data_IF_448619742614
#
_entry.id   IF_448619742614
#
_cell.length_a   1.000
_cell.length_b   1.000
_cell.length_c   1.000
_cell.angle_alpha   90.00
_cell.angle_beta   90.00
_cell.angle_gamma   90.00
#
_symmetry.space_group_name_H-M   'P 1'
#
loop_
_entity.id
_entity.type
_entity.pdbx_description
1 polymer ?
#
# COMPACT_ATOMS: atom_id res chain seq x y z
N UNK A 1 30.08 10.75 22.73
CA UNK A 1 29.65 10.12 24.11
C UNK A 1 29.00 8.73 24.08
N UNK A 2 29.55 7.79 24.65
CA UNK A 2 29.19 6.40 24.00
C UNK A 2 27.51 5.40 23.91
N UNK A 3 27.65 4.88 23.31
CA UNK A 3 26.42 4.04 23.09
C UNK A 3 26.46 2.81 21.90
N UNK A 4 27.70 1.02 22.51
CA UNK A 4 27.63 0.17 21.80
C UNK A 4 26.16 -0.18 21.74
N UNK A 5 25.88 -1.03 20.57
CA UNK A 5 25.32 -2.41 20.53
C UNK A 5 25.40 -2.98 19.73
N UNK A 6 26.29 -4.24 19.65
CA UNK A 6 26.68 -5.08 18.94
C UNK A 6 25.94 -6.11 18.42
N UNK A 7 25.58 -6.59 17.09
CA UNK A 7 25.36 -7.62 16.73
C UNK A 7 26.16 -8.58 16.06
N UNK A 8 26.75 -9.72 16.52
CA UNK A 8 26.98 -10.33 15.78
C UNK A 8 26.88 -11.86 16.10
N UNK A 9 26.37 -12.37 14.82
CA UNK A 9 25.86 -13.75 14.87
C UNK A 9 26.75 -14.13 13.44
N UNK A 10 27.52 -14.92 14.16
CA UNK A 10 28.45 -15.82 13.02
C UNK A 10 28.05 -16.88 13.16
N UNK A 11 27.43 -17.89 12.52
CA UNK A 11 27.44 -19.35 12.59
C UNK A 11 26.59 -19.86 11.55
N UNK A 12 26.70 -20.48 10.66
CA UNK A 12 27.71 -21.59 10.31
C UNK A 12 27.04 -22.43 8.93
N UNK A 13 28.32 -22.78 8.23
CA UNK A 13 27.56 -23.63 7.03
C UNK A 13 26.48 -24.72 7.10
N UNK A 14 25.28 -23.46 6.74
CA UNK A 14 24.04 -24.85 6.50
C UNK A 14 22.84 -23.83 5.67
N UNK A 15 23.39 -23.38 4.69
CA UNK A 15 21.75 -23.07 3.82
C UNK A 15 20.91 -21.92 4.21
N UNK A 16 21.16 -21.43 5.08
CA UNK A 16 19.75 -20.46 5.07
C UNK A 16 20.28 -19.32 5.53
N UNK A 17 20.21 -17.82 4.65
CA UNK A 17 20.70 -16.70 4.83
C UNK A 17 19.45 -16.13 6.12
N UNK A 18 20.48 -14.78 6.77
CA UNK A 18 20.05 -14.61 7.91
C UNK A 18 18.84 -14.17 7.50
N UNK A 19 17.91 -14.16 8.77
CA UNK A 19 16.44 -13.98 8.54
C UNK A 19 16.66 -12.05 9.31
N UNK A 20 16.75 -10.89 8.21
CA UNK A 20 16.36 -9.38 7.91
C UNK A 20 17.92 -9.13 8.49
N UNK A 21 18.85 -8.56 7.59
CA UNK A 21 19.63 -7.83 8.13
C UNK A 21 19.14 -6.23 7.84
N UNK A 22 20.01 -5.46 8.43
CA UNK A 22 19.30 -4.15 8.49
C UNK A 22 19.94 -3.45 7.24
N UNK A 23 19.60 -2.70 6.77
CA UNK A 23 19.39 -1.62 5.37
C UNK A 23 20.64 -0.91 5.81
N UNK A 24 21.35 -0.59 6.40
CA UNK A 24 22.53 0.16 7.02
C UNK A 24 23.79 -0.79 6.52
N UNK A 25 23.76 -2.29 6.47
CA UNK A 25 24.76 -3.26 5.82
C UNK A 25 25.75 -2.90 4.80
N UNK A 26 26.65 -2.72 4.68
CA UNK A 26 27.37 -1.97 3.54
C UNK A 26 27.66 -3.27 2.54
N UNK A 27 27.17 -4.10 3.09
CA UNK A 27 27.36 -5.47 1.77
C UNK A 27 26.15 -5.25 0.59
N UNK A 28 25.35 -4.37 1.24
CA UNK A 28 23.71 -4.31 0.31
C UNK A 28 24.25 -3.10 -0.63
N UNK A 29 24.07 -3.30 -2.05
CA UNK A 29 23.84 -2.52 -3.02
C UNK A 29 22.27 -2.49 -3.95
N UNK A 30 22.39 -1.47 -5.08
CA UNK A 30 21.09 -1.58 -5.32
C UNK A 30 21.86 -1.27 -6.89
N UNK A 31 21.74 -1.68 -7.92
CA UNK A 31 22.31 -1.66 -9.20
C UNK A 31 21.14 -2.00 -10.08
N UNK A 32 20.72 -0.41 -10.98
CA UNK A 32 19.49 -1.10 -11.65
C UNK A 32 18.14 -1.61 -11.15
N UNK A 33 17.87 -1.04 -10.08
CA UNK A 33 16.43 -1.49 -9.18
C UNK A 33 16.67 -3.29 -8.77
N UNK A 34 17.51 -3.60 -8.80
CA UNK A 34 18.19 -5.16 -8.32
C UNK A 34 19.23 -4.80 -7.63
N UNK A 35 18.87 -5.51 -6.19
CA UNK A 35 19.51 -6.08 -5.12
C UNK A 35 20.34 -7.09 -4.74
N UNK A 36 21.50 -6.44 -4.26
CA UNK A 36 22.70 -7.42 -4.20
C UNK A 36 22.90 -7.43 -2.83
N UNK A 37 23.24 -8.63 -2.43
CA UNK A 37 24.38 -8.81 -1.44
C UNK A 37 25.44 -9.35 -1.56
N UNK A 38 26.70 -8.73 -0.85
CA UNK A 38 28.35 -9.07 -1.15
C UNK A 38 28.58 -9.55 -2.92
N UNK A 39 28.14 -8.56 -3.83
CA UNK A 39 28.13 -9.05 -5.65
C UNK A 39 27.23 -10.19 -5.65
N UNK A 40 26.20 -10.44 -5.11
CA UNK A 40 25.77 -12.04 -5.42
C UNK A 40 23.78 -11.10 -5.39
N UNK A 41 23.02 -11.41 -6.28
CA UNK A 41 21.50 -11.18 -6.04
C UNK A 41 21.17 -11.91 -4.79
N UNK A 42 20.35 -10.52 -4.19
CA UNK A 42 19.95 -11.17 -3.04
C UNK A 42 18.74 -11.61 -2.79
N UNK A 43 18.43 -12.65 -2.31
CA UNK A 43 17.19 -13.21 -1.73
C UNK A 43 17.01 -13.57 -0.25
N UNK A 44 16.39 -13.11 0.38
CA UNK A 44 15.41 -13.20 1.77
C UNK A 44 14.89 -11.64 2.12
N UNK A 45 14.69 -11.09 3.35
CA UNK A 45 14.08 -10.25 4.18
C UNK A 45 15.44 -9.45 4.08
N UNK A 46 14.77 -8.04 3.60
CA UNK A 46 15.76 -6.94 4.14
C UNK A 46 14.48 -6.30 5.44
N UNK A 47 15.47 -5.28 6.53
CA UNK A 47 14.48 -5.08 7.25
C UNK A 47 15.37 -3.70 7.37
N UNK A 48 14.18 -2.57 7.12
CA UNK A 48 14.44 -1.10 7.20
C UNK A 48 13.84 -0.38 8.30
N UNK A 49 14.69 -0.11 9.49
CA UNK A 49 14.14 0.83 10.34
C UNK A 49 13.96 2.41 10.20
N UNK A 50 13.03 3.24 10.30
CA UNK A 50 12.85 4.62 10.70
C UNK A 50 11.91 4.52 12.15
N UNK A 51 11.81 6.41 12.24
CA UNK A 51 11.46 6.64 13.64
C UNK A 51 9.93 5.91 13.93
N UNK A 52 9.31 6.27 12.72
CA UNK A 52 7.88 5.73 12.90
C UNK A 52 7.96 4.02 12.92
N UNK A 53 8.56 3.50 12.95
CA UNK A 53 8.74 1.97 12.92
C UNK A 53 9.61 1.00 12.12
N UNK A 54 8.94 0.01 11.59
CA UNK A 54 10.38 -0.63 10.10
C UNK A 54 9.34 -1.29 8.97
N UNK A 55 10.00 -1.78 8.56
CA UNK A 55 9.01 -2.43 7.30
C UNK A 55 9.89 -3.59 6.71
N UNK A 56 9.90 -4.59 6.41
CA UNK A 56 10.17 -6.24 5.90
C UNK A 56 9.95 -6.16 4.54
N UNK A 57 10.99 -5.84 3.92
CA UNK A 57 10.89 -6.26 2.43
C UNK A 57 11.56 -7.32 1.90
N UNK A 58 10.53 -8.27 1.29
CA UNK A 58 10.80 -9.72 0.87
C UNK A 58 11.68 -9.32 -1.13
N UNK A 59 12.49 -9.90 -1.17
CA UNK A 59 13.52 -10.38 -2.22
C UNK A 59 13.62 -11.70 -2.56
N UNK A 60 13.67 -12.25 -4.19
CA UNK A 60 14.20 -13.12 -4.57
C UNK A 60 15.04 -12.60 -5.68
N UNK A 61 15.95 -12.85 -5.77
CA UNK A 61 17.16 -12.55 -7.08
C UNK A 61 17.59 -11.81 -7.15
N UNK A 62 17.27 -10.83 -6.51
CA UNK A 62 17.39 -9.34 -6.21
C UNK A 62 16.15 -8.00 -6.53
N UNK A 63 14.87 -8.98 -6.58
CA UNK A 63 13.78 -7.98 -6.73
C UNK A 63 12.87 -8.26 -5.76
N UNK A 64 11.77 -7.17 -5.70
CA UNK A 64 11.27 -7.61 -4.58
C UNK A 64 9.94 -8.68 -5.01
N UNK A 65 10.23 -9.37 -4.28
CA UNK A 65 9.14 -11.00 -4.78
C UNK A 65 8.22 -11.17 -3.17
N UNK A 66 6.48 -10.89 -3.38
CA UNK A 66 5.92 -11.30 -2.44
C UNK A 66 5.43 -9.73 -1.30
N UNK A 67 5.15 -10.52 0.13
CA UNK A 67 4.30 -9.33 0.71
C UNK A 67 5.11 -8.33 1.13
N UNK A 68 5.32 -7.35 1.31
CA UNK A 68 6.04 -6.11 1.85
C UNK A 68 5.14 -5.79 2.91
N UNK A 69 5.59 -5.78 4.01
CA UNK A 69 4.67 -5.30 5.23
C UNK A 69 5.40 -4.25 6.00
N UNK A 70 4.92 -3.36 7.10
CA UNK A 70 4.94 -2.06 7.17
C UNK A 70 4.67 -2.32 8.80
N UNK A 71 5.28 -2.05 9.89
CA UNK A 71 4.66 -2.15 11.14
C UNK A 71 5.13 -0.92 12.14
N UNK A 72 4.03 -0.21 12.94
CA UNK A 72 4.37 0.61 13.94
C UNK A 72 5.29 0.47 14.24
N UNK A 73 5.99 1.58 15.11
CA UNK A 73 7.35 1.57 16.50
C UNK A 73 6.55 0.76 17.43
N UNK A 74 5.39 0.45 17.47
CA UNK A 74 4.63 -0.86 18.85
C UNK A 74 4.30 -2.07 18.30
N UNK A 75 5.26 -2.06 17.07
CA UNK A 75 5.22 -3.48 16.27
C UNK A 75 3.65 -4.11 15.66
N UNK A 76 2.64 -3.25 15.83
CA UNK A 76 1.55 -3.27 15.02
C UNK A 76 1.64 -2.59 13.93
N UNK A 77 0.54 -4.28 13.09
CA UNK A 77 0.83 -3.79 11.51
C UNK A 77 0.21 -2.78 10.64
N UNK A 78 0.91 -1.83 10.06
CA UNK A 78 0.42 -0.49 9.40
C UNK A 78 0.40 -0.57 7.86
N UNK A 79 0.71 -1.32 7.54
CA UNK A 79 0.70 -2.04 5.99
C UNK A 79 1.17 -3.06 5.41
N UNK A 80 0.20 -3.59 4.32
CA UNK A 80 0.51 -5.19 3.65
C UNK A 80 0.68 -4.39 1.85
N UNK A 81 1.80 -5.04 1.44
CA UNK A 81 1.61 -4.48 -0.49
C UNK A 81 2.40 -5.59 -0.74
N UNK A 82 1.52 -6.52 -1.75
CA UNK A 82 2.08 -7.61 -2.08
C UNK A 82 3.01 -7.14 -3.71
N UNK A 83 4.20 -8.10 -3.58
CA UNK A 83 4.69 -7.25 -5.33
C UNK A 83 5.11 -9.19 -5.45
N UNK A 84 5.11 -9.08 -7.23
CA UNK A 84 5.54 -9.73 -7.60
C UNK A 84 6.37 -9.17 -8.84
N UNK A 85 7.90 -9.58 -8.96
CA UNK A 85 8.80 -9.08 -9.40
C UNK A 85 9.21 -7.81 -9.44
N UNK A 86 9.38 -6.82 -8.64
CA UNK A 86 9.36 -5.75 -8.55
C UNK A 86 8.03 -5.04 -8.50
N UNK A 87 7.14 -5.47 -9.18
CA UNK A 87 5.69 -4.97 -9.70
C UNK A 87 4.61 -4.87 -8.41
N UNK A 88 4.12 -3.93 -8.23
CA UNK A 88 2.97 -4.39 -7.49
C UNK A 88 1.76 -5.19 -7.90
N UNK A 89 1.00 -5.64 -7.17
CA UNK A 89 0.20 -6.98 -7.88
C UNK A 89 -0.80 -7.37 -6.38
N UNK A 90 -1.98 -7.34 -6.58
CA UNK A 90 -2.94 -7.65 -5.44
C UNK A 90 -3.56 -6.42 -4.94
N UNK A 91 -3.82 -6.77 -3.34
CA UNK A 91 -4.26 -5.67 -2.47
C UNK A 91 -3.06 -5.09 -1.23
N UNK A 92 -3.03 -3.80 -2.00
CA UNK A 92 -2.05 -2.86 -0.78
C UNK A 92 -3.12 -2.50 0.48
N UNK A 93 -3.12 -2.83 1.34
CA UNK A 93 -4.24 -2.56 2.18
C UNK A 93 -3.09 -1.62 3.73
N UNK A 94 -3.82 -0.60 4.37
CA UNK A 94 -3.04 -0.47 5.42
C UNK A 94 -4.24 -0.08 6.59
N UNK A 95 -3.52 -0.15 7.80
CA UNK A 95 -4.50 0.11 8.95
C UNK A 95 -4.32 1.74 10.09
N UNK A 96 -4.74 2.52 10.50
CA UNK A 96 -4.68 2.62 11.65
C UNK A 96 -4.06 2.39 12.63
N UNK A 97 -2.83 2.99 13.53
CA UNK A 97 -2.71 2.49 15.41
C UNK A 97 -4.00 2.03 15.63
N UNK A 98 -5.08 2.54 15.59
CA UNK A 98 -6.14 1.90 16.40
C UNK A 98 -6.62 0.47 15.76
N UNK A 99 -6.05 0.05 14.79
CA UNK A 99 -6.48 -1.32 13.80
C UNK A 99 -7.67 -1.18 12.84
N UNK A 100 -7.81 0.15 13.10
CA UNK A 100 -8.76 0.36 12.00
C UNK A 100 -8.40 0.14 10.74
N UNK A 101 -9.29 -0.20 9.03
CA UNK A 101 -8.54 0.04 8.25
C UNK A 101 -8.57 1.63 7.71
N UNK A 102 -7.35 1.65 7.23
CA UNK A 102 -6.97 3.11 6.71
C UNK A 102 -6.88 3.47 5.23
N UNK A 103 -6.59 2.70 4.64
CA UNK A 103 -7.21 2.39 3.25
C UNK A 103 -6.50 0.89 2.25
N UNK A 104 -7.55 1.08 1.20
CA UNK A 104 -7.79 -0.79 0.63
C UNK A 104 -7.59 -0.44 -0.70
N UNK A 105 -6.56 -0.58 -1.44
CA UNK A 105 -5.92 -0.08 -3.00
C UNK A 105 -5.82 -1.25 -3.67
N UNK A 106 -6.35 -1.62 -5.01
CA UNK A 106 -6.23 -2.57 -5.74
C UNK A 106 -5.19 -2.73 -6.85
N UNK A 107 -3.98 -3.18 -7.01
CA UNK A 107 -2.87 -3.59 -7.85
C UNK A 107 -3.18 -4.73 -9.10
N UNK A 108 -3.22 -4.51 -10.13
CA UNK A 108 -2.80 -5.08 -11.65
C UNK A 108 -1.91 -4.74 -12.34
N UNK A 109 -0.81 -5.81 -12.19
CA UNK A 109 -0.16 -5.38 -13.08
C UNK A 109 0.95 -4.01 -13.20
N UNK A 110 1.35 -3.93 -11.60
CA UNK A 110 1.32 -2.29 -10.78
C UNK A 110 1.35 -1.77 -11.56
N UNK A 111 -0.31 -1.03 -12.17
CA UNK A 111 -0.77 -0.20 -12.11
C UNK A 111 -2.09 -0.31 -11.23
N UNK A 112 -2.97 1.00 -10.57
CA UNK A 112 -4.29 0.50 -9.98
C UNK A 112 -5.18 0.17 -10.74
N UNK A 113 -5.88 -1.02 -10.42
CA UNK A 113 -7.52 -1.41 -10.86
C UNK A 113 -8.49 -1.62 -10.08
N UNK A 114 -9.80 -1.42 -10.50
CA UNK A 114 -10.79 -1.75 -9.58
C UNK A 114 -10.49 -0.70 -8.49
N UNK A 115 -11.29 -1.17 -7.28
CA UNK A 115 -11.95 -0.41 -6.40
C UNK A 115 -10.73 0.59 -5.29
N UNK A 116 -10.56 1.58 -5.07
CA UNK A 116 -9.89 2.03 -4.03
C UNK A 116 -10.63 2.78 -3.32
N UNK A 117 -10.26 2.40 -1.89
CA UNK A 117 -10.76 2.70 -0.72
C UNK A 117 -9.24 3.61 0.45
N UNK A 118 -10.56 4.86 0.89
CA UNK A 118 -9.33 5.07 2.34
C UNK A 118 -10.60 6.05 3.15
N UNK A 119 -10.24 5.73 4.44
CA UNK A 119 -11.23 6.15 5.43
C UNK A 119 -10.82 7.04 6.62
N UNK A 120 -11.37 7.92 6.85
CA UNK A 120 -10.87 8.36 8.07
C UNK A 120 -10.82 7.70 9.72
N UNK A 121 -9.96 8.28 10.24
CA UNK A 121 -9.91 7.59 11.71
C UNK A 121 -11.19 7.10 12.41
N UNK A 122 -11.96 7.95 12.54
CA UNK A 122 -13.46 7.55 13.40
C UNK A 122 -14.29 6.30 12.03
N UNK A 123 -13.86 5.95 11.06
CA UNK A 123 -14.33 4.52 10.39
C UNK A 123 -15.00 5.20 9.24
N UNK A 124 -15.73 6.21 9.25
CA UNK A 124 -16.10 7.08 7.86
C UNK A 124 -15.36 6.77 6.67
N UNK A 125 -15.74 6.99 5.81
CA UNK A 125 -15.26 6.38 4.24
C UNK A 125 -14.71 8.20 4.05
N UNK A 126 -13.56 8.47 3.43
CA UNK A 126 -12.75 9.89 3.24
C UNK A 126 -13.05 9.81 1.58
N UNK A 127 -12.48 8.59 0.96
CA UNK A 127 -12.38 8.19 -0.40
C UNK A 127 -12.48 7.20 -0.57
N UNK A 128 -13.59 6.88 -2.05
CA UNK A 128 -13.91 5.85 -2.88
C UNK A 128 -13.48 5.89 -4.52
N UNK A 129 -12.72 5.96 -5.05
CA UNK A 129 -12.34 5.60 -6.47
C UNK A 129 -12.45 4.44 -7.37
N UNK A 130 -12.45 4.35 -8.32
CA UNK A 130 -12.30 3.29 -8.98
C UNK A 130 -11.45 3.56 -10.42
N UNK A 131 -10.66 2.75 -10.35
CA UNK A 131 -9.24 2.39 -11.82
C UNK A 131 -10.05 1.45 -12.94
N UNK A 132 -9.57 1.90 -13.89
CA UNK A 132 -9.77 1.16 -15.31
C UNK A 132 -8.57 1.33 -16.25
N UNK A 133 -7.70 0.13 -15.96
CA UNK A 133 -6.62 0.19 -16.87
C UNK A 133 -5.39 1.26 -16.52
N UNK A 134 -5.24 1.60 -15.06
CA UNK A 134 -4.43 2.52 -14.04
C UNK A 134 -5.21 4.25 -14.58
N UNK A 135 -6.46 4.04 -14.60
CA UNK A 135 -6.97 5.44 -15.20
C UNK A 135 -8.05 5.25 -14.19
N UNK A 136 -8.19 6.57 -13.40
CA UNK A 136 -9.53 6.96 -12.45
C UNK A 136 -10.42 6.97 -13.38
N UNK A 137 -11.56 6.36 -13.44
CA UNK A 137 -13.12 6.36 -14.16
C UNK A 137 -13.91 7.19 -13.13
N UNK A 138 -13.68 7.22 -11.75
CA UNK A 138 -14.98 7.85 -10.78
C UNK A 138 -14.44 8.04 -9.37
N UNK A 139 -14.73 8.73 -8.55
CA UNK A 139 -14.38 9.22 -7.65
C UNK A 139 -15.53 9.98 -6.87
N UNK A 140 -15.66 9.44 -5.21
CA UNK A 140 -16.59 9.97 -4.18
C UNK A 140 -15.87 10.29 -3.09
N UNK A 141 -15.87 11.42 -2.37
CA UNK A 141 -15.38 11.60 -1.14
C UNK A 141 -16.14 12.27 -0.28
N UNK A 142 -15.94 11.90 1.26
CA UNK A 142 -16.34 12.70 1.81
C UNK A 142 -16.25 12.97 3.15
N UNK A 143 -16.37 13.92 4.21
CA UNK A 143 -16.13 14.64 5.15
C UNK A 143 -16.03 13.62 6.00
N UNK A 144 -15.33 13.93 7.43
CA UNK A 144 -15.36 12.79 8.37
C UNK A 144 -16.41 12.75 8.88
N UNK A 145 -17.63 13.76 8.99
CA UNK A 145 -19.11 13.44 9.65
C UNK A 145 -20.03 12.83 8.81
N UNK A 146 -18.99 11.85 7.72
CA UNK A 146 -19.95 11.35 6.77
C UNK A 146 -20.43 11.81 5.84
N UNK A 147 -20.16 13.44 5.57
CA UNK A 147 -21.58 13.84 4.42
C UNK A 147 -20.35 13.87 3.28
N UNK A 148 -21.17 13.48 1.95
CA UNK A 148 -20.78 13.67 0.77
C UNK A 148 -20.24 15.29 0.14
N UNK A 149 -18.86 15.36 0.16
CA UNK A 149 -17.77 15.88 -0.10
C UNK A 149 -17.90 16.62 -1.85
N UNK A 150 -17.52 15.62 -2.53
CA UNK A 150 -17.33 16.08 -3.90
C UNK A 150 -18.04 14.28 -4.27
N UNK A 151 -18.22 14.53 -5.91
CA UNK A 151 -18.43 13.46 -6.40
C UNK A 151 -17.78 13.52 -8.06
N UNK A 152 -16.93 12.28 -8.48
CA UNK A 152 -16.72 12.66 -9.40
C UNK A 152 -16.91 11.20 -10.88
N UNK A 153 -17.79 11.29 -11.84
CA UNK A 153 -17.62 10.35 -12.59
C UNK A 153 -17.28 10.68 -14.12
N UNK A 154 -16.55 9.94 -14.79
CA UNK A 154 -16.60 9.93 -16.46
C UNK A 154 -17.68 9.61 -16.93
N UNK A 155 -18.39 9.74 -18.29
CA UNK A 155 -19.29 9.56 -18.77
C UNK A 155 -18.63 9.66 -20.37
N UNK A 156 -18.53 8.68 -21.30
CA UNK A 156 -18.66 9.02 -22.83
C UNK A 156 -17.17 10.09 -22.61
N UNK A 157 -16.43 9.44 -22.11
CA UNK A 157 -14.82 10.24 -21.75
C UNK A 157 -14.93 11.41 -21.28
N UNK A 158 -16.61 12.38 -20.97
CA UNK A 158 -16.19 13.44 -20.45
C UNK A 158 -15.87 13.46 -18.94
N UNK A 159 -15.36 14.28 -18.17
CA UNK A 159 -15.18 14.66 -16.63
C UNK A 159 -16.46 15.14 -16.41
N UNK A 160 -17.36 14.82 -15.30
CA UNK A 160 -18.72 15.43 -14.65
C UNK A 160 -18.21 15.32 -13.05
N UNK A 161 -18.22 16.58 -12.42
CA UNK A 161 -18.06 16.80 -11.07
C UNK A 161 -19.56 16.98 -10.90
N UNK A 162 -20.01 16.38 -9.93
CA UNK A 162 -21.22 16.91 -9.27
C UNK A 162 -21.00 18.28 -8.21
N UNK A 163 -21.92 19.18 -8.53
CA UNK A 163 -21.46 20.32 -7.65
C UNK A 163 -22.17 19.84 -6.87
N UNK A 164 -21.40 21.16 -5.45
CA UNK A 164 -21.10 20.96 -3.82
C UNK A 164 -22.15 20.65 -3.96
N UNK A 165 -23.54 20.06 -3.03
CA UNK A 165 -24.50 20.41 -2.92
C UNK A 165 -25.82 20.22 -3.97
N UNK A 166 -25.84 19.70 -4.81
CA UNK A 166 -26.53 19.41 -6.05
C UNK A 166 -26.67 17.92 -6.17
N UNK A 167 -27.63 17.45 -5.91
CA UNK A 167 -28.13 16.22 -6.65
C UNK A 167 -27.91 16.42 -8.17
N UNK A 168 -27.19 16.06 -9.15
CA UNK A 168 -27.25 15.68 -10.41
C UNK A 168 -28.62 15.58 -10.73
N UNK A 169 -29.26 15.74 -11.90
CA UNK A 169 -30.73 15.79 -12.46
C UNK A 169 -30.77 14.50 -13.24
N UNK A 170 -29.84 13.40 -13.10
CA UNK A 170 -29.73 11.96 -13.23
C UNK A 170 -29.71 11.04 -12.50
N UNK A 171 -30.69 10.62 -12.01
CA UNK A 171 -31.15 9.66 -10.81
C UNK A 171 -30.16 8.69 -10.69
N UNK A 172 -29.28 8.68 -9.86
CA UNK A 172 -28.41 7.69 -9.41
C UNK A 172 -29.54 6.85 -8.31
N UNK A 173 -30.10 6.04 -8.97
CA UNK A 173 -30.66 4.76 -7.58
C UNK A 173 -29.94 4.08 -7.40
N UNK A 174 -29.53 4.45 -5.73
CA UNK A 174 -28.95 3.83 -4.69
C UNK A 174 -29.66 2.41 -4.28
N UNK A 175 -29.51 1.56 -4.08
CA UNK A 175 -30.30 0.38 -3.58
C UNK A 175 -29.82 0.29 -2.28
N UNK A 176 -30.68 0.55 -1.34
CA UNK A 176 -30.84 0.80 0.10
C UNK A 176 -29.38 0.17 0.93
N UNK A 177 -28.53 -0.74 0.40
CA UNK A 177 -27.51 -1.45 0.98
C UNK A 177 -26.34 -0.41 0.15
N UNK A 178 -26.20 0.55 -0.57
CA UNK A 178 -25.21 1.53 -0.69
C UNK A 178 -23.80 1.12 -1.33
N UNK A 179 -24.18 -0.07 -2.16
CA UNK A 179 -23.55 -0.71 -2.59
C UNK A 179 -23.11 -1.15 -4.57
N UNK A 180 -24.38 -0.80 -4.84
CA UNK A 180 -24.17 -0.64 -6.08
C UNK A 180 -25.10 1.15 -6.95
N UNK A 181 -24.66 0.97 -7.70
CA UNK A 181 -24.61 2.38 -8.69
C UNK A 181 -25.29 1.55 -10.15
N UNK A 182 -26.48 1.95 -10.28
CA UNK A 182 -27.04 2.13 -11.40
C UNK A 182 -27.08 3.31 -12.47
N UNK A 183 -27.08 3.42 -13.74
CA UNK A 183 -27.82 4.38 -14.99
C UNK A 183 -28.41 4.41 -15.32
#
# INVERSE_FOLDING_TARGET
MSGLSAAILVASCSGRAPRGLPNSDPGFQIHQGSMSYEGRPFTGIMRTEFPAGWRETPYVQGEIHGVEKEFYADGRLAQERPYEHNRKEGVHRGWYPSGKMRFYYEFENGQHHGEAYSWHENGHLYEYARYEHGYQVGQKTWRSDGKIFANYVQIDGRKLMGLIGSKLCVGVEADDDGRTIRY
#
